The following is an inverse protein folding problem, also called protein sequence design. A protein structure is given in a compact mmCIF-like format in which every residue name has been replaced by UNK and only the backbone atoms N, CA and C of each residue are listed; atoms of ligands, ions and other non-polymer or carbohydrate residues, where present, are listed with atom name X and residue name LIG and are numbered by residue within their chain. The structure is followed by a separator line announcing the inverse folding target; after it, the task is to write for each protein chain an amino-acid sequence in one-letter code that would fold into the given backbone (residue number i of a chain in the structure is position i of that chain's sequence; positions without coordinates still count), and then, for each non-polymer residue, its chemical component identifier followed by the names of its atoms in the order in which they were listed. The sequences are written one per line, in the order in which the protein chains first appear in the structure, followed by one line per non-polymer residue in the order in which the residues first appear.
data_IF_304456110228
#
_entry.id   IF_304456110228
#
_cell.length_a   1.000
_cell.length_b   1.000
_cell.length_c   1.000
_cell.angle_alpha   90.00
_cell.angle_beta   90.00
_cell.angle_gamma   90.00
#
_symmetry.space_group_name_H-M   'P 1'
#
loop_
_entity.id
_entity.type
_entity.pdbx_description
1 polymer ?
#
# COMPACT_ATOMS: atom_id res chain seq x y z
N UNK A 1 7.08 65.91 4.42
CA UNK A 1 6.46 65.22 3.68
C UNK A 1 7.26 64.19 3.55
N UNK A 2 7.51 62.86 4.44
CA UNK A 2 8.13 61.64 4.43
C UNK A 2 7.11 60.47 4.11
N UNK A 3 7.76 59.66 2.85
CA UNK A 3 7.32 59.02 2.01
C UNK A 3 7.71 57.57 2.54
N UNK A 4 6.57 56.87 3.17
CA UNK A 4 7.15 55.63 3.87
C UNK A 4 6.79 54.46 2.88
N UNK A 5 8.20 53.77 2.67
CA UNK A 5 8.18 52.57 1.74
C UNK A 5 7.75 51.52 2.53
N UNK A 6 6.59 50.76 2.13
CA UNK A 6 5.82 49.37 2.42
C UNK A 6 6.80 48.52 1.92
N UNK A 7 7.69 47.91 2.54
CA UNK A 7 7.99 46.25 2.03
C UNK A 7 6.80 45.39 2.13
N UNK A 8 6.60 44.74 1.18
CA UNK A 8 5.67 43.81 1.26
C UNK A 8 6.07 42.46 1.63
N UNK A 9 5.98 41.63 2.02
CA UNK A 9 6.33 40.32 2.77
C UNK A 9 6.01 39.14 1.35
N UNK A 10 7.44 38.62 0.24
CA UNK A 10 7.25 37.93 -0.28
C UNK A 10 6.91 36.04 0.45
N UNK A 11 6.09 35.83 0.14
CA UNK A 11 5.36 34.50 0.28
C UNK A 11 5.94 33.79 -0.88
N UNK A 12 7.11 32.97 -0.87
CA UNK A 12 7.49 31.48 -1.19
C UNK A 12 6.74 30.57 -0.81
N UNK A 13 5.94 30.08 -1.87
CA UNK A 13 5.20 28.80 -2.25
C UNK A 13 6.62 27.92 -2.16
N UNK A 14 6.68 26.97 -0.98
CA UNK A 14 7.27 25.86 -1.29
C UNK A 14 7.15 25.27 -2.88
N UNK A 15 7.77 24.99 -3.35
CA UNK A 15 7.50 24.04 -4.54
C UNK A 15 7.66 22.70 -4.22
N UNK A 16 6.65 21.66 -4.73
CA UNK A 16 7.24 20.74 -4.56
C UNK A 16 7.90 19.52 -4.79
N UNK A 17 9.07 18.78 -4.13
CA UNK A 17 9.87 18.71 -4.72
C UNK A 17 9.54 17.35 -6.26
N UNK A 18 10.17 17.56 -7.05
CA UNK A 18 10.12 16.47 -8.23
C UNK A 18 10.30 15.12 -7.67
N UNK A 19 8.99 14.44 -7.88
CA UNK A 19 8.99 12.87 -7.28
C UNK A 19 10.09 12.23 -8.27
N UNK A 20 10.89 11.63 -7.75
CA UNK A 20 12.35 10.49 -8.26
C UNK A 20 11.64 9.41 -8.71
N UNK A 21 11.31 9.16 -10.10
CA UNK A 21 11.27 7.34 -10.41
C UNK A 21 11.83 6.39 -9.26
N UNK A 22 12.83 6.01 -9.30
CA UNK A 22 13.93 5.48 -8.74
C UNK A 22 13.88 5.62 -6.91
N UNK A 23 13.42 6.14 -6.22
CA UNK A 23 13.50 6.61 -5.41
C UNK A 23 11.79 5.90 -4.31
N UNK A 24 11.06 6.08 -4.83
CA UNK A 24 9.73 4.83 -4.65
C UNK A 24 9.51 3.43 -4.38
N UNK A 25 10.47 2.82 -5.31
CA UNK A 25 10.90 1.35 -5.42
C UNK A 25 11.98 1.11 -4.14
N UNK A 26 12.82 1.95 -4.10
CA UNK A 26 13.69 1.54 -3.17
C UNK A 26 13.70 1.74 -1.29
N UNK A 27 12.28 3.05 -1.72
CA UNK A 27 11.68 2.85 -0.31
C UNK A 27 10.97 2.17 -0.27
N UNK A 28 10.02 1.28 -1.39
CA UNK A 28 9.05 0.18 -1.08
C UNK A 28 10.07 -0.91 -0.80
N UNK A 29 10.96 -1.15 -1.18
CA UNK A 29 12.18 -2.35 -1.21
C UNK A 29 12.71 -2.40 0.34
N UNK A 30 13.11 -1.57 1.31
CA UNK A 30 13.55 -1.01 2.31
C UNK A 30 12.19 -1.88 3.31
N UNK A 31 10.97 -1.17 3.24
CA UNK A 31 9.86 -1.15 4.01
C UNK A 31 9.56 -2.58 4.08
N UNK A 32 9.19 -3.06 2.88
CA UNK A 32 9.22 -4.60 2.52
C UNK A 32 9.77 -5.11 3.15
N UNK A 33 11.20 -5.32 3.56
CA UNK A 33 12.45 -5.91 3.61
C UNK A 33 12.07 -5.77 5.63
N UNK A 34 12.01 -4.81 6.05
CA UNK A 34 12.21 -4.34 7.05
C UNK A 34 10.85 -5.13 8.03
N UNK A 35 9.08 -4.72 7.24
CA UNK A 35 8.23 -4.70 7.69
C UNK A 35 7.94 -6.22 7.70
N UNK A 36 7.48 -6.57 6.29
CA UNK A 36 7.00 -7.64 5.83
C UNK A 36 7.60 -8.71 5.63
N UNK A 37 8.78 -8.65 5.09
CA UNK A 37 9.48 -10.34 5.02
C UNK A 37 9.31 -11.11 6.61
N UNK A 38 9.21 -10.48 7.31
CA UNK A 38 9.78 -11.64 8.79
C UNK A 38 8.41 -12.61 8.35
N UNK A 39 7.40 -12.11 7.49
CA UNK A 39 6.38 -13.18 7.68
C UNK A 39 6.07 -13.94 6.53
N UNK A 40 5.89 -12.85 5.19
CA UNK A 40 6.24 -13.10 3.98
C UNK A 40 7.04 -13.52 3.22
N UNK A 41 8.48 -13.33 3.81
CA UNK A 41 9.62 -14.33 3.50
C UNK A 41 10.05 -13.18 2.55
N UNK A 42 11.69 -13.13 2.20
CA UNK A 42 12.17 -12.25 1.60
C UNK A 42 11.98 -11.48 0.53
N UNK A 43 11.25 -13.05 -1.00
CA UNK A 43 11.12 -13.34 -1.96
C UNK A 43 9.32 -13.00 -2.23
N UNK A 44 8.60 -12.55 -0.46
CA UNK A 44 7.01 -12.64 -0.74
C UNK A 44 6.15 -13.72 -1.27
N UNK A 45 6.96 -14.86 -0.62
CA UNK A 45 6.46 -16.15 -1.51
C UNK A 45 5.55 -16.66 0.05
N UNK A 46 5.62 -16.20 1.47
CA UNK A 46 4.80 -16.48 2.11
C UNK A 46 5.66 -17.63 2.54
N UNK A 47 4.58 -18.32 3.72
CA UNK A 47 4.77 -20.32 4.19
C UNK A 47 3.22 -20.62 4.29
N UNK A 48 3.72 -21.59 3.49
CA UNK A 48 2.04 -22.41 3.13
C UNK A 48 1.34 -22.61 4.79
N UNK A 49 -0.19 -22.61 4.98
CA UNK A 49 -0.33 -22.45 5.95
C UNK A 49 -0.37 -21.85 7.14
N UNK A 50 0.55 -20.85 7.01
CA UNK A 50 0.84 -20.00 8.07
C UNK A 50 0.96 -18.39 7.63
N UNK A 51 1.41 -18.25 6.68
CA UNK A 51 1.72 -16.99 5.93
C UNK A 51 1.51 -17.10 4.34
N UNK A 52 0.20 -16.24 3.97
CA UNK A 52 0.35 -16.61 2.15
C UNK A 52 1.47 -15.74 1.29
N UNK A 53 1.67 -16.41 0.40
CA UNK A 53 1.64 -15.46 -1.29
C UNK A 53 1.43 -14.40 -1.07
N UNK A 54 2.50 -13.69 -1.54
CA UNK A 54 1.75 -12.15 -2.11
C UNK A 54 1.93 -11.68 -3.62
N UNK A 55 2.32 -13.11 -4.37
CA UNK A 55 3.17 -13.32 -6.25
C UNK A 55 1.83 -12.57 -6.49
N UNK A 56 0.62 -13.80 -6.36
CA UNK A 56 -0.43 -13.64 -8.00
C UNK A 56 -1.51 -12.51 -7.30
N UNK A 57 -1.80 -12.42 -6.33
CA UNK A 57 -3.11 -11.73 -5.67
C UNK A 57 -2.66 -10.33 -5.24
N UNK A 58 -2.14 -9.81 -5.00
CA UNK A 58 -1.29 -8.69 -4.87
C UNK A 58 -1.42 -8.10 -6.51
N UNK A 59 -1.32 -8.72 -7.70
CA UNK A 59 -0.80 -8.56 -8.48
C UNK A 59 -2.40 -8.07 -9.10
N UNK A 60 -3.11 -9.35 -8.94
CA UNK A 60 -4.90 -9.16 -9.56
C UNK A 60 -5.53 -8.28 -8.81
N UNK A 61 -5.44 -7.96 -7.55
CA UNK A 61 -6.17 -7.04 -6.60
C UNK A 61 -5.91 -5.93 -7.14
N UNK A 62 -4.72 -5.29 -7.52
CA UNK A 62 -3.95 -4.62 -7.75
C UNK A 62 -4.03 -3.78 -9.30
N UNK A 63 -5.53 -4.71 -10.24
CA UNK A 63 -5.74 -4.65 -11.51
C UNK A 63 -7.40 -4.21 -11.11
N UNK A 64 -7.96 -4.36 -9.86
CA UNK A 64 -9.36 -4.00 -10.52
C UNK A 64 -9.56 -2.90 -8.57
N UNK A 65 -10.51 -1.70 -9.12
CA UNK A 65 -10.07 -0.59 -7.90
C UNK A 65 -10.86 -1.32 -6.70
N UNK A 66 -11.65 -2.30 -6.40
CA UNK A 66 -11.71 -2.47 -5.36
C UNK A 66 -10.80 -3.34 -4.74
N UNK A 67 -9.95 -4.10 -5.30
CA UNK A 67 -8.93 -4.74 -5.08
C UNK A 67 -7.71 -3.52 -4.23
N UNK A 68 -7.48 -2.85 -4.82
CA UNK A 68 -6.44 -1.55 -4.57
C UNK A 68 -7.00 -1.17 -3.18
N UNK A 69 -8.47 -0.93 -2.92
CA UNK A 69 -8.59 -0.55 -1.70
C UNK A 69 -8.54 -1.61 -0.80
N UNK A 70 -9.05 -2.71 -0.54
CA UNK A 70 -8.26 -3.95 -0.31
C UNK A 70 -6.86 -4.40 0.11
N UNK A 71 -5.74 -3.33 -0.69
CA UNK A 71 -4.67 -3.92 -0.37
C UNK A 71 -4.34 -2.68 0.51
N UNK A 72 -4.58 -1.45 -0.33
CA UNK A 72 -4.70 -0.25 1.10
C UNK A 72 -5.13 -0.34 2.42
N UNK A 73 -6.29 -1.28 2.79
CA UNK A 73 -6.56 -1.78 3.60
C UNK A 73 -6.46 -2.42 5.08
N UNK A 74 -5.62 -3.96 4.23
CA UNK A 74 -4.78 -4.79 4.60
C UNK A 74 -3.42 -4.20 5.27
N UNK A 75 -2.76 -3.22 4.44
CA UNK A 75 -1.84 -3.04 5.33
C UNK A 75 -2.12 -1.83 6.46
N UNK A 76 -2.94 -1.08 6.27
CA UNK A 76 -3.45 0.02 6.92
C UNK A 76 -3.79 -0.70 8.26
N UNK A 77 -5.00 -1.38 8.40
CA UNK A 77 -6.00 -1.99 9.33
C UNK A 77 -5.35 -3.41 9.69
N UNK A 78 -4.43 -4.46 8.99
CA UNK A 78 -4.75 -5.33 9.38
C UNK A 78 -5.70 -6.46 8.68
N UNK A 79 -5.81 -7.56 8.89
CA UNK A 79 -6.38 -8.86 8.43
C UNK A 79 -6.78 -10.09 9.57
N UNK A 80 -8.11 -10.64 9.80
CA UNK A 80 -8.10 -11.54 10.64
C UNK A 80 -8.86 -12.27 10.41
N UNK A 81 -8.95 -13.90 10.78
CA UNK A 81 -9.98 -14.19 10.29
C UNK A 81 -9.62 -15.62 9.11
N UNK A 82 -10.30 -16.61 8.56
CA UNK A 82 -10.00 -17.48 7.60
C UNK A 82 -10.18 -16.87 6.02
N UNK A 83 -8.84 -17.20 5.18
CA UNK A 83 -8.04 -16.56 4.22
C UNK A 83 -7.97 -17.68 3.46
N UNK A 84 -9.05 -17.98 2.11
CA UNK A 84 -7.67 -18.92 1.15
C UNK A 84 -7.23 -17.74 0.22
N UNK A 85 -6.02 -18.94 0.10
CA UNK A 85 -5.12 -18.51 -0.92
C UNK A 85 -4.44 -19.40 -1.99
N UNK A 86 -4.92 -19.56 -3.44
CA UNK A 86 -4.06 -20.42 -4.02
C UNK A 86 -4.62 -21.93 -3.27
N UNK A 87 -5.64 -22.11 -2.80
CA UNK A 87 -6.42 -23.66 -2.17
C UNK A 87 -5.67 -23.50 -1.33
N UNK A 88 -4.40 -22.90 -0.13
CA UNK A 88 -4.43 -23.05 1.26
C UNK A 88 -5.42 -22.21 1.73
N UNK A 89 -6.01 -22.84 3.14
CA UNK A 89 -6.57 -21.92 3.98
C UNK A 89 -5.09 -21.45 4.84
N UNK A 90 -5.32 -20.56 5.49
CA UNK A 90 -4.83 -19.84 6.26
C UNK A 90 -5.78 -19.56 7.47
N UNK A 91 -5.34 -19.05 8.64
CA UNK A 91 -6.43 -19.26 9.72
C UNK A 91 -5.43 -17.91 10.80
N UNK A 92 -5.29 -16.52 10.65
CA UNK A 92 -4.70 -16.35 11.75
C UNK A 92 -4.81 -14.30 11.99
N UNK A 93 -3.91 -13.47 11.69
CA UNK A 93 -4.34 -12.08 11.88
C UNK A 93 -2.86 -12.10 11.48
N UNK A 94 -3.09 -10.99 10.14
CA UNK A 94 -2.19 -9.55 9.79
C UNK A 94 -1.93 -8.34 10.74
N UNK A 95 -1.23 -8.38 11.46
CA UNK A 95 -1.34 -6.72 12.68
C UNK A 95 -1.36 -6.04 11.42
N UNK A 96 -1.97 -4.53 11.35
CA UNK A 96 -1.95 -3.38 11.18
C UNK A 96 -0.44 -2.73 10.89
N UNK A 97 -0.22 -2.68 9.80
CA UNK A 97 1.02 -1.67 10.05
C UNK A 97 1.48 -0.37 10.26
N UNK A 98 0.47 -0.08 11.49
CA UNK A 98 0.92 1.31 12.06
C UNK A 98 2.00 2.02 12.44
N UNK A 99 2.01 3.30 12.05
CA UNK A 99 2.96 4.21 11.61
C UNK A 99 3.75 4.38 10.31
N UNK A 100 2.94 3.68 9.36
CA UNK A 100 3.34 4.42 7.79
C UNK A 100 2.25 5.28 7.55
N UNK A 101 3.39 6.54 6.63
CA UNK A 101 2.25 7.40 5.95
C UNK A 101 2.08 6.40 4.89
N UNK A 102 0.66 7.72 4.32
CA UNK A 102 -0.01 7.41 3.31
C UNK A 102 1.17 6.62 1.98
N UNK A 103 2.36 7.59 1.91
CA UNK A 103 3.79 7.49 0.59
C UNK A 103 4.38 6.33 1.09
N UNK A 104 4.43 6.30 2.46
CA UNK A 104 5.02 4.64 2.33
C UNK A 104 4.35 3.86 2.24
N UNK A 105 2.63 3.29 2.46
CA UNK A 105 1.73 2.67 2.26
C UNK A 105 1.90 2.34 0.60
N UNK A 106 1.89 3.15 -0.01
CA UNK A 106 1.48 3.09 -1.57
C UNK A 106 3.12 3.08 -2.19
N UNK A 107 4.31 3.20 -1.41
CA UNK A 107 5.72 2.87 -1.91
C UNK A 107 6.03 1.02 -1.57
N UNK A 108 5.35 0.54 -0.58
CA UNK A 108 5.18 -0.98 -0.11
C UNK A 108 4.21 -1.43 -1.46
N UNK A 109 3.37 -1.16 -1.37
CA UNK A 109 2.35 -2.02 -2.58
C UNK A 109 2.70 -1.89 -3.90
N UNK A 110 3.48 -0.76 -4.27
CA UNK A 110 3.80 -0.21 -5.60
C UNK A 110 5.21 -1.05 -5.81
N UNK A 111 6.04 -1.74 -4.92
CA UNK A 111 7.08 -2.24 -5.13
C UNK A 111 6.83 -3.81 -4.83
N UNK A 112 5.78 -4.14 -4.32
CA UNK A 112 5.30 -5.66 -4.04
C UNK A 112 4.38 -5.62 -5.76
N UNK A 113 3.83 -4.88 -5.96
CA UNK A 113 2.80 -5.09 -7.82
C UNK A 113 4.27 -5.56 -8.66
N UNK A 114 5.10 -4.18 -8.95
CA UNK A 114 6.08 -4.59 -9.53
C UNK A 114 7.81 -5.44 -9.69
N UNK A 115 7.55 -5.89 -8.69
CA UNK A 115 8.67 -6.72 -8.33
C UNK A 115 7.73 -8.37 -8.37
N UNK A 116 6.49 -8.27 -8.40
CA UNK A 116 6.10 -9.63 -8.61
C UNK A 116 5.20 -9.92 -9.84
N UNK A 117 6.32 -9.73 -10.90
CA UNK A 117 5.75 -10.01 -12.14
C UNK A 117 4.94 -8.81 -13.28
N UNK A 118 4.69 -7.53 -12.43
CA UNK A 118 4.01 -6.36 -12.77
C UNK A 118 4.67 -5.32 -13.66
N UNK A 119 5.92 -5.66 -14.02
CA UNK A 119 6.49 -4.30 -14.90
C UNK A 119 6.16 -3.88 -15.81
N UNK A 120 5.51 -4.75 -16.37
CA UNK A 120 4.41 -4.18 -17.57
C UNK A 120 2.57 -4.55 -17.58
N UNK A 121 2.34 -4.83 -16.34
CA UNK A 121 0.66 -4.72 -16.25
C UNK A 121 -0.34 -3.51 -16.72
N UNK A 122 -0.05 -2.66 -17.45
CA UNK A 122 -0.55 -1.31 -17.32
C UNK A 122 -1.61 -0.87 -15.75
N UNK A 123 -1.17 -1.39 -14.75
CA UNK A 123 -1.29 -0.85 -13.43
C UNK A 123 -1.17 0.48 -12.97
N UNK A 124 -1.46 1.40 -13.08
CA UNK A 124 -1.13 2.49 -12.65
C UNK A 124 -0.56 2.72 -11.18
N UNK A 125 0.24 3.37 -10.76
CA UNK A 125 0.82 2.85 -9.66
C UNK A 125 0.32 3.49 -8.49
N UNK A 126 0.08 3.38 -7.40
CA UNK A 126 -0.80 3.90 -6.26
C UNK A 126 0.51 5.28 -5.81
N UNK A 127 -0.55 6.65 -5.71
CA UNK A 127 -0.28 7.95 -4.95
C UNK A 127 -0.72 7.82 -3.41
N UNK A 128 -0.09 8.63 -1.93
CA UNK A 128 -0.50 9.11 -0.95
C UNK A 128 -2.05 9.58 -1.47
N UNK A 129 -2.40 10.16 -1.81
CA UNK A 129 -4.05 10.20 -2.29
C UNK A 129 -4.27 9.30 -2.71
N UNK A 130 -4.35 8.27 -3.63
CA UNK A 130 -4.65 6.95 -3.48
C UNK A 130 -5.24 6.53 -2.15
N UNK A 131 -3.99 6.15 -1.20
CA UNK A 131 -4.11 5.60 -0.04
C UNK A 131 -5.03 6.22 0.74
N UNK A 132 -4.93 7.79 1.36
CA UNK A 132 -6.33 8.85 1.67
C UNK A 132 -7.19 8.14 1.50
N UNK A 133 -7.45 8.48 0.21
CA UNK A 133 -9.09 8.18 -0.51
C UNK A 133 -9.57 6.57 -0.39
N UNK A 134 -8.74 5.53 -0.25
CA UNK A 134 -9.19 4.47 -0.12
C UNK A 134 -9.28 4.38 1.63
N UNK A 135 -8.96 5.23 2.70
CA UNK A 135 -9.31 4.74 4.21
C UNK A 135 -10.29 5.64 4.20
N UNK A 136 -10.29 6.67 3.50
CA UNK A 136 -11.67 7.67 3.51
C UNK A 136 -12.92 6.86 3.24
N UNK A 137 -12.73 5.98 1.96
CA UNK A 137 -13.77 5.18 1.87
C UNK A 137 -14.37 3.98 2.74
N UNK A 138 -13.40 3.60 3.60
CA UNK A 138 -13.74 2.73 4.55
C UNK A 138 -13.47 2.90 6.23
N UNK A 139 -14.03 4.18 6.34
CA UNK A 139 -14.20 4.59 7.83
C UNK A 139 -14.74 4.19 8.72
N UNK A 140 -15.05 2.82 8.50
CA UNK A 140 -14.83 1.38 10.03
C UNK A 140 -13.78 0.25 9.89
N UNK A 141 -12.37 1.02 9.73
CA UNK A 141 -11.51 -0.18 9.90
C UNK A 141 -11.41 -0.66 10.66
N UNK A 142 -11.65 -2.38 10.42
CA UNK A 142 -11.41 -3.60 11.66
C UNK A 142 -10.70 -4.24 10.25
N UNK A 143 -10.23 -5.15 10.93
CA UNK A 143 -9.30 -5.99 10.81
C UNK A 143 -10.52 -7.37 10.22
N UNK A 144 -11.56 -7.35 10.72
CA UNK A 144 -13.18 -8.19 9.90
C UNK A 144 -13.15 -7.21 8.80
N UNK A 145 -13.69 -6.17 8.74
CA UNK A 145 -14.05 -5.13 7.41
C UNK A 145 -13.37 -5.29 6.32
N UNK A 146 -11.57 -5.20 6.93
CA UNK A 146 -11.34 -5.19 5.67
C UNK A 146 -11.06 -6.94 4.94
N UNK A 147 -11.55 -7.79 5.85
CA UNK A 147 -11.29 -9.18 4.92
C UNK A 147 -12.91 -9.39 4.25
N UNK A 148 -13.78 -8.56 4.28
CA UNK A 148 -15.30 -8.70 3.92
C UNK A 148 -14.71 -7.78 2.82
N UNK A 149 -13.71 -6.96 2.72
CA UNK A 149 -13.38 -5.89 0.83
C UNK A 149 -12.53 -7.11 0.42
N UNK A 150 -12.38 -8.38 0.76
CA UNK A 150 -11.31 -9.12 -0.65
C UNK A 150 -12.57 -9.53 -1.44
N UNK A 151 -12.23 -8.79 -3.13
CA UNK A 151 -12.49 -9.58 -3.89
C UNK A 151 -13.02 -11.34 -3.92
N UNK A 152 -14.03 -11.26 -4.88
CA UNK A 152 -14.41 -12.64 -5.02
C UNK A 152 -13.35 -13.46 -5.58
N UNK A 153 -13.22 -12.70 -6.80
CA UNK A 153 -12.48 -13.62 -7.58
C UNK A 153 -10.88 -13.71 -7.25
N UNK A 154 -10.09 -15.02 -7.17
CA UNK A 154 -9.30 -15.34 -7.31
C UNK A 154 -8.36 -15.49 -8.78
N UNK A 155 -7.40 -14.97 -9.18
CA UNK A 155 -6.66 -15.42 -10.20
C UNK A 155 -6.39 -16.78 -10.58
#
# INVERSE_FOLDING_TARGET
MAAALFVAPACFAAEPAPAVPGGTQSAGAALFASRCSVCHGSQAAGIPGYFPSLHEQVVAFAKIPQGRDYLVMVVTTGLLGNLKVGGVTYNGAMPAQSGLSEAEVAAVLNYLASNLGMNDSGVAALSAADVSAARARHADPSPQATRALRPAAEP
#
